data_IF_546873759719
#
_entry.id   IF_546873759719
#
_cell.length_a   1.000
_cell.length_b   1.000
_cell.length_c   1.000
_cell.angle_alpha   90.00
_cell.angle_beta   90.00
_cell.angle_gamma   90.00
#
_symmetry.space_group_name_H-M   'P 1'
#
loop_
_entity.id
_entity.type
_entity.pdbx_description
1 polymer ?
#
# COMPACT_ATOMS: atom_id res chain seq x y z
N UNK A 1 2.32 -11.15 -19.49
CA UNK A 1 1.83 -9.98 -20.10
C UNK A 1 2.92 -9.26 -20.88
N UNK A 2 2.70 -8.18 -21.97
CA UNK A 2 3.51 -7.53 -22.13
C UNK A 2 3.64 -6.23 -21.46
N UNK A 3 4.74 -6.47 -20.51
CA UNK A 3 5.07 -4.70 -19.82
C UNK A 3 5.62 -3.78 -20.82
N UNK A 4 4.43 -2.64 -20.35
CA UNK A 4 4.62 -1.43 -21.26
C UNK A 4 5.35 -0.35 -20.31
N UNK A 5 5.37 -0.84 -18.81
CA UNK A 5 6.44 -0.14 -18.08
C UNK A 5 7.72 0.73 -18.53
N UNK A 6 8.20 1.79 -18.63
CA UNK A 6 9.28 1.92 -18.31
C UNK A 6 10.18 1.96 -17.47
N UNK A 7 9.29 2.18 -15.85
CA UNK A 7 9.78 1.53 -14.47
C UNK A 7 10.95 0.76 -14.31
N UNK A 8 12.19 1.04 -14.28
CA UNK A 8 13.25 -0.02 -14.38
C UNK A 8 14.14 0.58 -13.23
N UNK A 9 15.29 -0.54 -12.31
CA UNK A 9 15.71 -0.46 -11.04
C UNK A 9 16.56 0.20 -11.19
N UNK A 10 17.55 1.39 -10.50
CA UNK A 10 19.05 1.78 -10.95
C UNK A 10 19.88 0.82 -10.21
N UNK A 11 20.72 0.91 -10.51
CA UNK A 11 22.02 -0.24 -9.58
C UNK A 11 22.25 0.34 -8.23
N UNK A 12 22.05 0.24 -7.63
CA UNK A 12 22.04 0.14 -6.52
C UNK A 12 23.34 -0.66 -5.97
N UNK A 13 23.74 -0.10 -4.42
CA UNK A 13 24.93 -0.84 -3.50
C UNK A 13 23.68 -2.35 -3.26
N UNK A 14 24.40 -3.39 -3.03
CA UNK A 14 24.01 -5.30 -3.01
C UNK A 14 22.68 -5.09 -1.72
N UNK A 15 21.51 -5.09 -2.14
CA UNK A 15 20.41 -5.97 -1.28
C UNK A 15 20.10 -7.65 -1.46
N UNK A 16 19.95 -7.83 -0.46
CA UNK A 16 19.12 -9.21 -0.59
C UNK A 16 18.48 -9.22 -1.43
N UNK A 17 18.15 -10.23 -2.72
CA UNK A 17 17.58 -11.14 -3.59
C UNK A 17 16.70 -11.31 -2.60
N UNK A 18 14.98 -11.52 -2.96
CA UNK A 18 13.85 -11.65 -2.63
C UNK A 18 12.81 -12.32 -4.10
N UNK A 19 11.92 -13.14 -3.81
CA UNK A 19 10.62 -13.47 -4.78
C UNK A 19 9.44 -13.05 -4.35
N UNK A 20 8.93 -12.74 -5.13
CA UNK A 20 7.38 -12.34 -4.70
C UNK A 20 6.45 -12.73 -5.99
N UNK A 21 4.98 -13.03 -5.61
CA UNK A 21 4.03 -13.13 -6.30
C UNK A 21 3.35 -12.23 -6.98
N UNK A 22 3.69 -11.77 -8.31
CA UNK A 22 2.36 -10.50 -8.59
C UNK A 22 1.33 -11.56 -9.42
N UNK A 23 0.39 -11.52 -9.48
CA UNK A 23 -1.24 -12.58 -9.95
C UNK A 23 -0.71 -13.97 -10.06
N UNK A 24 0.02 -14.44 -8.86
CA UNK A 24 0.27 -15.60 -8.93
C UNK A 24 1.76 -16.01 -10.16
N UNK A 25 2.22 -14.83 -10.62
CA UNK A 25 2.96 -14.85 -11.48
C UNK A 25 4.45 -14.33 -10.37
N UNK A 26 5.82 -15.65 -11.01
CA UNK A 26 6.81 -15.13 -9.79
C UNK A 26 7.97 -13.60 -10.24
N UNK A 27 8.08 -13.17 -9.27
CA UNK A 27 8.53 -11.61 -9.89
C UNK A 27 9.89 -11.70 -8.87
N UNK A 28 11.17 -11.70 -9.27
CA UNK A 28 12.45 -11.22 -8.53
C UNK A 28 12.42 -9.95 -8.15
N UNK A 29 12.92 -9.58 -7.00
CA UNK A 29 12.85 -8.18 -6.30
C UNK A 29 13.94 -8.10 -5.19
N UNK A 30 14.17 -6.73 -4.65
CA UNK A 30 14.95 -6.58 -3.66
C UNK A 30 14.65 -6.69 -2.18
N UNK A 31 14.91 -7.35 -1.69
CA UNK A 31 13.91 -6.84 0.23
C UNK A 31 14.51 -5.25 0.27
N UNK A 32 13.48 -4.67 0.45
CA UNK A 32 13.47 -2.98 1.31
C UNK A 32 13.06 -2.26 -0.08
N UNK A 33 13.20 -3.02 -1.39
CA UNK A 33 12.14 -2.35 -2.43
C UNK A 33 10.40 -2.47 -2.04
N UNK A 34 9.89 -0.63 -2.65
CA UNK A 34 8.42 -1.12 -2.22
C UNK A 34 7.78 -1.70 -3.49
N UNK A 35 6.87 -2.44 -2.91
CA UNK A 35 5.92 -3.22 -3.55
C UNK A 35 5.28 -2.31 -4.79
N UNK A 36 4.93 -1.16 -4.70
CA UNK A 36 4.67 -0.27 -5.71
C UNK A 36 5.46 -0.33 -6.80
N UNK A 37 6.93 -0.01 -6.73
CA UNK A 37 8.07 0.45 -7.77
C UNK A 37 8.31 -1.50 -7.86
N UNK A 38 8.08 -2.79 -7.30
CA UNK A 38 7.91 -4.00 -8.47
C UNK A 38 6.99 -4.13 -8.85
N UNK A 39 6.21 -3.86 -8.58
CA UNK A 39 4.38 -3.76 -9.86
C UNK A 39 4.48 -3.02 -11.01
N UNK A 40 4.98 -1.71 -10.51
CA UNK A 40 5.40 -0.92 -11.88
C UNK A 40 6.59 -1.32 -12.51
N UNK A 41 7.20 -2.29 -12.26
CA UNK A 41 8.69 -3.11 -12.71
C UNK A 41 7.97 -4.36 -13.58
N UNK A 42 6.96 -5.19 -12.94
CA UNK A 42 6.41 -6.22 -13.13
C UNK A 42 5.29 -5.84 -14.58
N UNK A 43 4.97 -4.40 -14.67
CA UNK A 43 4.13 -4.05 -15.72
C UNK A 43 2.54 -4.58 -15.61
N UNK A 44 2.31 -4.75 -14.03
CA UNK A 44 1.04 -4.83 -13.21
C UNK A 44 0.29 -3.54 -13.49
N UNK A 45 -0.36 -2.91 -14.29
CA UNK A 45 -1.15 -1.69 -14.84
C UNK A 45 -2.66 -2.22 -14.84
N UNK A 46 -3.46 -1.63 -14.86
CA UNK A 46 -3.52 -0.41 -13.44
C UNK A 46 -3.56 -1.42 -12.51
N UNK A 47 -2.68 -0.82 -11.08
CA UNK A 47 -2.42 -1.35 -10.08
C UNK A 47 -3.75 -1.25 -8.90
N UNK A 48 -4.98 -0.66 -9.19
CA UNK A 48 -5.81 -0.53 -8.61
C UNK A 48 -7.02 0.20 -9.89
N UNK A 49 -8.08 0.01 -9.22
CA UNK A 49 -9.53 0.31 -9.44
C UNK A 49 -10.29 1.54 -8.98
N UNK A 50 -10.61 2.92 -9.18
CA UNK A 50 -11.30 3.19 -8.15
C UNK A 50 -12.62 2.62 -7.93
N UNK A 51 -13.47 3.11 -6.95
CA UNK A 51 -14.54 2.35 -6.12
C UNK A 51 -16.05 2.65 -6.48
N UNK A 52 -15.94 4.53 -7.22
CA UNK A 52 -17.04 4.41 -7.94
C UNK A 52 -17.40 4.87 -9.05
N UNK A 53 -16.17 5.04 -10.27
CA UNK A 53 -16.48 4.54 -11.27
C UNK A 53 -15.22 3.90 -12.39
N UNK A 54 -14.34 3.16 -11.20
CA UNK A 54 -13.82 1.81 -12.09
C UNK A 54 -12.61 2.24 -12.59
N UNK A 55 -12.42 3.56 -12.51
CA UNK A 55 -10.95 3.74 -13.36
C UNK A 55 -9.77 3.32 -12.85
N UNK A 56 -9.01 3.00 -13.75
CA UNK A 56 -7.79 2.42 -13.78
C UNK A 56 -6.30 3.30 -12.92
N UNK A 57 -6.01 3.19 -11.67
CA UNK A 57 -5.15 3.89 -11.63
C UNK A 57 -3.69 3.21 -11.44
N UNK A 58 -2.83 3.69 -11.59
CA UNK A 58 -1.36 3.73 -11.30
C UNK A 58 -0.41 4.18 -9.90
N UNK A 59 0.54 3.79 -9.48
CA UNK A 59 1.46 4.56 -8.30
C UNK A 59 1.94 5.78 -8.87
N UNK A 60 1.78 6.47 -8.30
CA UNK A 60 2.19 8.28 -8.29
C UNK A 60 2.86 8.15 -7.59
N UNK A 61 2.90 8.88 -6.14
CA UNK A 61 3.18 9.87 -5.70
C UNK A 61 4.12 9.15 -5.08
N UNK A 62 4.51 7.80 -4.92
CA UNK A 62 5.29 7.10 -4.32
C UNK A 62 5.47 7.58 -2.41
N UNK A 63 5.18 8.30 -2.45
CA UNK A 63 4.93 9.47 -0.80
C UNK A 63 4.05 8.48 0.15
N UNK A 64 2.95 7.84 -0.27
CA UNK A 64 1.71 7.77 0.80
C UNK A 64 0.45 8.41 0.46
N UNK A 65 1.44 9.82 0.49
CA UNK A 65 -0.35 10.90 -0.18
C UNK A 65 -1.56 10.64 -1.02
N UNK A 66 -1.27 9.94 -2.22
CA UNK A 66 -2.34 9.86 -3.19
C UNK A 66 -3.08 8.62 -3.21
N UNK A 67 -2.45 7.79 -2.58
CA UNK A 67 -3.69 6.45 -2.69
C UNK A 67 -3.66 5.88 -4.27
N UNK A 68 -3.48 6.10 -4.77
CA UNK A 68 -3.06 5.98 -6.07
C UNK A 68 -2.44 4.31 -6.23
N UNK A 69 -1.59 3.79 -5.57
CA UNK A 69 -0.43 2.63 -5.42
C UNK A 69 -1.60 1.83 -4.28
N UNK A 70 -2.67 1.82 -4.05
CA UNK A 70 -3.33 0.62 -3.46
C UNK A 70 -3.14 -1.02 -3.97
N UNK A 71 -2.69 -1.65 -2.88
CA UNK A 71 -2.80 -3.00 -3.36
C UNK A 71 -3.51 -4.16 -2.80
N UNK A 72 -3.86 -4.97 -2.85
CA UNK A 72 -3.16 -6.32 -2.02
C UNK A 72 -2.75 -7.01 -1.77
N UNK A 73 -2.12 -7.36 -0.73
CA UNK A 73 -1.18 -7.74 -0.27
C UNK A 73 -1.36 -9.02 0.79
N UNK A 74 -1.16 -10.13 0.53
CA UNK A 74 -1.33 -11.66 1.62
C UNK A 74 -2.57 -11.14 2.05
N UNK A 75 -3.57 -10.92 0.87
CA UNK A 75 -4.84 -10.95 1.09
C UNK A 75 -5.74 -9.72 1.88
N UNK A 76 -4.86 -8.90 2.17
CA UNK A 76 -4.99 -7.57 2.76
C UNK A 76 -5.46 -6.63 1.71
N UNK A 77 -6.48 -6.37 1.76
CA UNK A 77 -6.95 -5.11 0.53
C UNK A 77 -6.33 -3.64 1.19
N UNK A 78 -6.28 -2.87 0.58
CA UNK A 78 -6.38 -1.57 0.66
C UNK A 78 -4.64 -1.07 1.34
N UNK A 79 -3.54 -1.95 0.94
CA UNK A 79 -2.35 -1.58 1.48
C UNK A 79 -1.14 -0.30 0.21
N UNK A 80 -1.32 0.57 1.08
CA UNK A 80 -0.29 1.45 0.41
C UNK A 80 1.24 0.82 -0.14
N UNK A 81 1.09 0.27 -1.47
CA UNK A 81 2.45 -0.47 -1.77
C UNK A 81 3.61 0.06 -1.34
N UNK A 82 3.07 2.16 -2.08
CA UNK A 82 4.73 2.80 -2.01
C UNK A 82 5.02 2.79 -0.75
N UNK A 83 4.76 2.43 0.37
CA UNK A 83 4.96 2.59 1.93
C UNK A 83 5.62 1.00 2.18
N UNK A 84 4.80 0.02 1.60
CA UNK A 84 4.95 -1.66 1.60
C UNK A 84 6.31 -2.12 1.14
N UNK A 85 7.58 -2.09 2.13
CA UNK A 85 8.74 -2.96 1.54
C UNK A 85 8.23 -4.57 1.19
N UNK A 86 8.52 -4.90 0.39
CA UNK A 86 9.08 -6.27 0.17
C UNK A 86 9.91 -7.36 0.71
N UNK A 87 9.06 -8.62 0.94
CA UNK A 87 9.77 -9.69 1.80
C UNK A 87 9.69 -10.64 1.31
N UNK A 88 10.16 -11.64 1.07
CA UNK A 88 10.70 -12.94 0.18
C UNK A 88 9.07 -13.93 0.52
N UNK A 89 8.32 -14.25 -0.66
CA UNK A 89 7.20 -15.01 -0.50
C UNK A 89 5.85 -14.20 -0.39
N UNK A 90 6.20 -12.82 -0.43
CA UNK A 90 4.86 -12.04 -0.78
C UNK A 90 4.30 -12.38 -1.84
N UNK A 91 2.66 -12.18 -1.55
CA UNK A 91 2.01 -11.88 -3.03
C UNK A 91 1.19 -10.89 -2.83
N UNK A 92 1.20 -10.36 -4.32
CA UNK A 92 0.68 -9.24 -4.52
C UNK A 92 -0.32 -8.96 -5.91
N UNK A 93 -1.48 -8.50 -5.22
CA UNK A 93 -2.68 -8.63 -6.07
C UNK A 93 -3.12 -7.26 -6.55
N UNK A 94 -3.60 -6.63 -7.67
CA UNK A 94 -4.73 -5.80 -7.74
C UNK A 94 -6.17 -5.61 -6.86
N UNK A 95 -6.29 -4.05 -6.43
CA UNK A 95 -6.95 -3.79 -5.84
C UNK A 95 -8.03 -3.54 -6.76
N UNK A 96 -9.16 -4.23 -6.65
CA UNK A 96 -10.27 -4.06 -7.63
C UNK A 96 -11.61 -3.12 -6.38
N UNK A 97 -11.70 -1.66 -7.09
CA UNK A 97 -12.89 -1.27 -6.28
C UNK A 97 -12.51 -0.85 -4.77
N UNK A 98 -13.94 -1.13 -4.24
CA UNK A 98 -13.79 -0.80 -2.89
C UNK A 98 -13.66 -2.22 -2.32
N UNK A 99 -12.53 -2.02 -0.85
CA UNK A 99 -12.54 -3.23 0.24
C UNK A 99 -13.99 -3.98 0.63
N UNK A 100 -13.59 -5.50 0.55
CA UNK A 100 -15.10 -5.64 1.34
C UNK A 100 -14.87 -5.53 3.07
N UNK A 101 -15.90 -4.90 3.11
CA UNK A 101 -16.12 -5.04 4.95
C UNK A 101 -16.71 -6.70 5.10
N UNK A 102 -15.69 -7.25 6.25
CA UNK A 102 -16.58 -8.48 6.82
C UNK A 102 -17.48 -8.21 7.23
N UNK A 103 -18.59 -8.73 7.14
CA UNK A 103 -19.96 -8.46 7.60
C UNK A 103 -20.03 -9.54 8.39
N UNK A 104 -19.21 -9.46 9.67
CA UNK A 104 -19.80 -10.45 10.74
C UNK A 104 -20.90 -10.56 10.69
N UNK A 105 -21.99 -10.96 10.90
CA UNK A 105 -23.39 -11.18 11.40
C UNK A 105 -23.62 -10.27 12.88
N UNK A 106 -23.35 -8.87 13.11
CA UNK A 106 -23.57 -8.59 14.09
C UNK A 106 -25.37 -8.21 14.24
N UNK A 107 -25.56 -9.37 14.88
CA UNK A 107 -27.11 -9.42 15.46
C UNK A 107 -27.43 -7.93 16.23
N UNK A 108 -28.25 -7.05 15.53
CA UNK A 108 -28.26 -5.87 15.86
C UNK A 108 -29.48 -5.72 17.47
N UNK A 109 -28.38 -5.73 18.64
CA UNK A 109 -28.68 -5.41 19.80
C UNK A 109 -28.07 -3.47 19.41
N UNK A 110 -29.24 -2.87 19.26
CA UNK A 110 -28.99 -1.09 19.41
C UNK A 110 -27.92 -0.25 20.49
N UNK A 111 -26.78 -0.99 19.89
CA UNK A 111 -25.63 0.09 20.72
C UNK A 111 -25.13 1.77 19.54
N UNK A 112 -25.05 2.48 20.38
CA UNK A 112 -25.17 4.51 19.88
C UNK A 112 -23.79 4.57 19.71
N UNK A 113 -23.63 4.60 17.98
CA UNK A 113 -21.88 4.91 17.65
C UNK A 113 -21.89 5.89 18.47
N UNK A 114 -20.71 5.94 19.62
CA UNK A 114 -19.77 7.52 20.18
C UNK A 114 -19.35 7.88 18.92
N UNK A 115 -19.88 8.80 18.55
CA UNK A 115 -18.85 9.44 17.45
C UNK A 115 -17.73 9.97 18.20
N UNK A 116 -16.00 9.47 17.86
CA UNK A 116 -15.29 10.50 18.19
C UNK A 116 -14.84 11.98 17.57
N UNK A 117 -15.43 12.57 18.82
CA UNK A 117 -15.37 13.98 18.32
C UNK A 117 -13.85 14.33 18.98
N UNK A 118 -13.31 14.93 18.02
CA UNK A 118 -11.76 15.54 18.39
C UNK A 118 -12.76 16.98 19.15
N UNK A 119 -11.77 16.63 20.53
CA UNK A 119 -11.36 17.25 21.76
C UNK A 119 -10.84 18.40 21.43
N UNK A 120 -11.11 19.69 21.69
CA UNK A 120 -10.25 20.67 21.12
C UNK A 120 -9.61 20.69 22.86
N UNK A 121 -8.39 19.81 23.23
CA UNK A 121 -7.27 20.49 23.55
C UNK A 121 -6.02 20.78 22.83
N UNK A 122 -6.00 22.13 22.50
CA UNK A 122 -4.50 22.32 22.12
C UNK A 122 -3.82 22.66 23.89
N UNK A 123 -3.04 21.69 24.27
CA UNK A 123 -2.05 21.76 24.08
C UNK A 123 -0.80 22.02 23.64
N UNK A 124 0.04 23.11 23.36
CA UNK A 124 0.81 23.52 23.34
C UNK A 124 2.02 22.63 23.93
N UNK A 125 2.54 21.73 22.43
CA UNK A 125 4.36 21.03 22.78
C UNK A 125 5.16 22.79 22.30
N UNK A 126 5.34 23.25 23.55
CA UNK A 126 6.78 23.89 23.67
C UNK A 126 7.57 22.66 23.90
N UNK A 127 8.96 22.94 22.70
CA UNK A 127 10.05 22.23 22.53
C UNK A 127 10.84 22.58 23.70
N UNK A 128 11.37 21.43 24.63
CA UNK A 128 12.35 21.63 25.76
C UNK A 128 13.20 21.20 24.79
N UNK A 129 14.46 21.69 24.64
CA UNK A 129 15.59 21.59 24.15
C UNK A 129 16.16 21.13 25.57
N UNK A 130 16.53 19.92 25.90
CA UNK A 130 17.72 19.24 26.41
C UNK A 130 19.05 19.17 25.47
N UNK A 131 20.23 19.85 25.41
CA UNK A 131 20.56 19.79 26.43
C UNK A 131 22.13 18.81 26.38
N UNK A 132 23.56 19.80 26.50
CA UNK A 132 24.71 19.21 25.79
C UNK A 132 25.28 17.65 26.69
N UNK A 133 25.49 16.67 25.71
CA UNK A 133 27.04 16.38 26.57
C UNK A 133 27.93 16.62 25.53
#
# INVERSE_FOLDING_TARGET
>A
MPNVSQFNRLKTRSASKVEVFIEGEKVEAYAGESAASVVLRAGMLPSRTTSVSGEGRAPYCMMGVCFECLLEIDGIANVQGCMTPVVDGMEIRRQNGARALMTTAIETKNQKAEICHPTKNSELIEGRVAGEV
#
